data_IF_405010317664
#
_entry.id   IF_405010317664
#
_cell.length_a   1.000
_cell.length_b   1.000
_cell.length_c   1.000
_cell.angle_alpha   90.00
_cell.angle_beta   90.00
_cell.angle_gamma   90.00
#
_symmetry.space_group_name_H-M   'P 1'
#
loop_
_entity.id
_entity.type
_entity.pdbx_description
1 polymer ?
#
# COMPACT_ATOMS: atom_id res chain seq x y z
N UNK A 1 27.72 -5.96 -52.12
CA UNK A 1 26.94 -6.68 -51.28
C UNK A 1 26.40 -6.16 -49.99
N UNK A 2 25.74 -5.58 -49.93
CA UNK A 2 24.56 -5.10 -48.63
C UNK A 2 24.14 -6.18 -47.59
N UNK A 3 25.47 -5.96 -46.97
CA UNK A 3 24.76 -7.12 -45.69
C UNK A 3 24.09 -5.63 -44.45
N UNK A 4 23.12 -6.15 -45.16
CA UNK A 4 21.63 -5.24 -44.29
C UNK A 4 22.34 -6.08 -43.26
N UNK A 5 22.67 -5.47 -42.12
CA UNK A 5 22.38 -6.10 -40.65
C UNK A 5 21.56 -5.61 -40.10
N UNK A 6 20.75 -6.55 -40.20
CA UNK A 6 19.18 -6.61 -39.30
C UNK A 6 19.91 -6.60 -38.00
N UNK A 7 19.97 -5.12 -37.78
CA UNK A 7 19.87 -4.92 -36.23
C UNK A 7 18.34 -4.57 -36.18
N UNK A 8 17.92 -5.92 -35.74
CA UNK A 8 17.15 -6.13 -34.73
C UNK A 8 17.70 -5.63 -33.55
N UNK A 9 17.07 -4.25 -33.43
CA UNK A 9 17.17 -3.58 -31.87
C UNK A 9 16.63 -4.70 -30.89
N UNK A 10 17.48 -5.28 -30.20
CA UNK A 10 17.49 -5.45 -29.03
C UNK A 10 17.14 -4.22 -28.47
N UNK A 11 16.09 -3.60 -28.59
CA UNK A 11 15.22 -2.79 -27.69
C UNK A 11 14.81 -3.84 -26.95
N UNK A 12 15.79 -4.47 -26.00
CA UNK A 12 15.43 -5.03 -24.71
C UNK A 12 14.19 -3.57 -24.01
N UNK A 13 13.25 -4.13 -24.16
CA UNK A 13 12.14 -3.04 -23.11
C UNK A 13 12.73 -3.25 -22.07
N UNK A 14 13.11 -1.64 -21.72
CA UNK A 14 14.12 -1.48 -20.41
C UNK A 14 13.25 -1.75 -19.74
N UNK A 15 13.50 -2.75 -18.61
CA UNK A 15 12.28 -3.33 -17.24
C UNK A 15 12.54 -1.65 -16.69
N UNK A 16 11.05 -1.16 -16.57
CA UNK A 16 11.24 -0.11 -15.77
C UNK A 16 11.61 -0.76 -14.15
N UNK A 17 12.40 0.14 -13.42
CA UNK A 17 12.71 -0.03 -12.43
C UNK A 17 11.38 0.18 -11.64
N UNK A 18 11.35 -0.69 -10.60
CA UNK A 18 9.95 -0.15 -9.18
C UNK A 18 10.60 -0.35 -8.24
N UNK A 19 10.64 1.13 -7.87
CA UNK A 19 11.32 1.47 -6.09
C UNK A 19 10.28 1.00 -5.23
N UNK A 20 10.29 -0.19 -4.31
CA UNK A 20 9.64 -0.75 -3.78
C UNK A 20 9.97 0.03 -2.46
N UNK A 21 9.05 0.35 -1.38
CA UNK A 21 9.30 0.88 -0.32
C UNK A 21 8.15 -0.18 0.80
N UNK A 22 8.97 -0.68 2.05
CA UNK A 22 8.17 -1.38 2.73
C UNK A 22 7.75 -0.73 4.04
N UNK A 23 6.55 -1.04 4.31
CA UNK A 23 5.83 -0.02 5.61
C UNK A 23 5.42 -1.25 6.36
N UNK A 24 5.75 -1.09 7.87
CA UNK A 24 5.82 -1.74 8.68
C UNK A 24 5.19 -1.20 9.93
N UNK A 25 4.28 -1.90 10.95
CA UNK A 25 3.89 -1.17 11.92
C UNK A 25 3.22 -2.54 12.95
N UNK A 26 3.53 -2.17 14.32
CA UNK A 26 3.05 -2.98 14.95
C UNK A 26 2.06 -2.23 16.26
N UNK A 27 1.05 -2.56 16.33
CA UNK A 27 -0.24 -2.17 17.27
C UNK A 27 0.25 -2.16 19.00
N UNK A 28 0.13 -1.88 19.82
CA UNK A 28 0.18 -2.07 21.02
C UNK A 28 -1.11 -3.21 21.66
N UNK A 29 -1.74 -3.14 20.70
CA UNK A 29 -3.02 -4.07 21.39
C UNK A 29 -2.82 -5.35 20.85
N UNK A 30 -2.05 -5.69 20.30
CA UNK A 30 -1.58 -7.05 19.56
C UNK A 30 -0.56 -7.60 20.78
N UNK A 31 -0.78 -9.04 20.92
CA UNK A 31 -0.22 -10.06 22.13
C UNK A 31 0.86 -10.10 22.17
N UNK A 32 1.76 -10.02 22.68
CA UNK A 32 3.04 -10.75 22.65
C UNK A 32 3.45 -11.67 22.06
N UNK A 33 2.38 -12.60 21.90
CA UNK A 33 2.88 -13.86 21.45
C UNK A 33 3.51 -13.95 19.99
N UNK A 34 3.30 -13.12 19.17
CA UNK A 34 3.21 -13.19 17.94
C UNK A 34 4.83 -12.65 17.47
N UNK A 35 5.54 -13.40 17.02
CA UNK A 35 7.28 -13.81 16.81
C UNK A 35 6.85 -13.15 15.43
N UNK A 36 5.38 -13.70 14.55
CA UNK A 36 5.18 -13.12 13.12
C UNK A 36 4.96 -11.58 12.83
N UNK A 37 4.63 -11.21 13.83
CA UNK A 37 4.02 -9.74 13.72
C UNK A 37 5.09 -8.61 14.37
N UNK A 38 6.30 -8.91 14.56
CA UNK A 38 7.62 -8.15 14.85
C UNK A 38 7.50 -7.48 13.27
N UNK A 39 8.47 -5.93 13.99
CA UNK A 39 8.54 -5.49 12.73
C UNK A 39 9.48 -5.72 11.72
N UNK A 40 10.73 -6.74 12.04
CA UNK A 40 11.95 -7.05 11.26
C UNK A 40 10.65 -8.20 10.49
N UNK A 41 10.03 -9.25 11.20
CA UNK A 41 9.95 -9.97 10.21
C UNK A 41 8.91 -10.02 9.48
N UNK A 42 7.90 -8.96 9.63
CA UNK A 42 7.19 -8.25 8.29
C UNK A 42 8.00 -7.85 7.65
N UNK A 43 9.25 -7.00 7.87
CA UNK A 43 10.29 -6.29 6.50
C UNK A 43 10.60 -7.24 6.17
N UNK A 44 10.83 -9.35 6.70
CA UNK A 44 12.17 -9.93 6.20
C UNK A 44 10.78 -10.36 4.68
N UNK A 45 9.27 -10.26 5.19
CA UNK A 45 8.68 -11.40 4.60
C UNK A 45 8.41 -10.28 3.27
N UNK A 46 8.11 -8.75 2.93
CA UNK A 46 8.07 -8.09 2.22
C UNK A 46 9.49 -7.87 1.42
N UNK A 47 10.79 -8.13 2.31
CA UNK A 47 11.64 -8.27 1.29
C UNK A 47 11.90 -9.80 0.48
N UNK A 48 11.33 -11.09 1.10
CA UNK A 48 11.47 -11.55 0.03
C UNK A 48 10.46 -11.76 -0.91
N UNK A 49 8.95 -11.12 -0.85
CA UNK A 49 8.02 -10.80 -2.10
C UNK A 49 8.69 -10.15 -2.53
N UNK A 50 9.49 -9.18 -2.58
CA UNK A 50 10.01 -8.22 -3.65
C UNK A 50 11.12 -9.29 -4.16
N UNK A 51 11.83 -9.73 -3.58
CA UNK A 51 12.96 -10.58 -4.63
C UNK A 51 12.61 -11.35 -5.40
N UNK A 52 11.91 -11.88 -5.06
CA UNK A 52 10.76 -12.93 -5.95
C UNK A 52 10.07 -12.10 -7.47
N UNK A 53 10.06 -11.17 -7.24
CA UNK A 53 9.73 -9.89 -8.67
C UNK A 53 10.88 -9.33 -9.29
N UNK A 54 12.10 -10.01 -8.56
CA UNK A 54 13.23 -9.29 -8.95
C UNK A 54 13.37 -9.06 -10.57
N UNK A 55 12.82 -9.90 -10.93
CA UNK A 55 12.75 -10.36 -12.92
C UNK A 55 12.12 -9.52 -13.50
N UNK A 56 10.69 -8.15 -12.63
CA UNK A 56 9.76 -7.31 -12.89
C UNK A 56 10.41 -6.00 -13.32
N UNK A 57 11.62 -5.96 -12.89
CA UNK A 57 12.27 -4.90 -12.50
C UNK A 57 12.11 -4.24 -10.58
N UNK A 58 11.77 -5.28 -9.99
CA UNK A 58 11.21 -4.39 -8.68
C UNK A 58 12.60 -4.50 -7.49
N UNK A 59 13.23 -3.47 -7.42
CA UNK A 59 13.96 -3.05 -6.33
C UNK A 59 13.31 -2.74 -4.55
N UNK A 60 13.96 -2.99 -3.63
CA UNK A 60 14.15 -2.74 -2.42
C UNK A 60 14.59 -1.19 -2.11
N UNK A 61 13.97 -0.38 -1.29
CA UNK A 61 14.46 0.64 -1.29
C UNK A 61 15.01 0.40 0.47
N UNK A 62 16.32 0.91 0.58
CA UNK A 62 17.00 0.78 1.81
C UNK A 62 16.41 1.26 2.90
N UNK A 63 15.47 2.59 2.62
CA UNK A 63 14.48 2.79 3.54
C UNK A 63 13.79 2.52 4.40
N UNK A 64 14.40 2.65 5.61
CA UNK A 64 12.98 1.85 6.74
C UNK A 64 11.94 2.79 7.04
N UNK A 65 10.41 2.07 6.45
CA UNK A 65 9.54 2.92 7.05
C UNK A 65 8.14 1.98 8.50
N UNK A 66 9.03 2.15 9.63
CA UNK A 66 8.94 1.20 10.71
C UNK A 66 7.86 2.29 11.72
N UNK A 67 6.94 1.90 12.00
CA UNK A 67 5.50 2.57 12.90
C UNK A 67 5.54 0.98 13.70
N UNK A 68 6.30 1.21 15.10
CA UNK A 68 5.91 0.48 16.39
C UNK A 68 5.11 1.74 17.71
N UNK A 69 3.94 0.51 17.90
CA UNK A 69 3.83 1.32 19.53
C UNK A 69 2.45 1.99 19.00
N UNK A 70 1.78 2.54 17.64
CA UNK A 70 0.89 3.17 17.04
C UNK A 70 -0.31 2.35 16.72
N UNK A 71 -1.44 2.69 16.96
CA UNK A 71 -3.05 2.31 16.48
C UNK A 71 -2.90 2.38 14.78
N UNK A 72 -3.48 1.40 14.31
CA UNK A 72 -3.72 1.40 12.84
C UNK A 72 -4.65 2.48 12.07
N UNK A 73 -5.48 2.94 13.25
CA UNK A 73 -6.77 3.73 12.86
C UNK A 73 -6.30 5.52 12.84
N UNK A 74 -4.79 5.19 13.32
CA UNK A 74 -4.73 6.93 13.15
C UNK A 74 -2.92 7.03 12.44
N UNK A 75 -3.61 8.46 11.37
CA UNK A 75 -3.09 8.94 10.48
C UNK A 75 -1.38 9.55 10.96
N UNK A 76 -1.58 9.86 12.12
CA UNK A 76 -0.17 10.75 12.92
C UNK A 76 0.91 9.71 13.02
N UNK A 77 1.06 8.29 12.31
CA UNK A 77 2.09 8.15 12.59
C UNK A 77 3.53 8.23 11.71
N UNK A 78 4.51 8.46 12.57
CA UNK A 78 5.57 9.03 12.10
C UNK A 78 6.10 8.86 10.26
N UNK A 79 6.46 7.19 10.28
CA UNK A 79 7.07 6.35 9.43
C UNK A 79 6.17 6.65 8.18
N UNK A 80 4.94 6.62 8.28
CA UNK A 80 3.94 6.66 7.77
C UNK A 80 3.59 8.02 6.70
N UNK A 81 3.96 9.27 7.59
CA UNK A 81 4.05 10.62 7.01
C UNK A 81 5.12 10.91 5.87
N UNK A 82 6.56 9.85 6.65
CA UNK A 82 7.78 10.04 5.49
C UNK A 82 7.65 9.31 4.52
N UNK A 83 6.69 8.07 4.55
CA UNK A 83 6.32 7.26 3.59
C UNK A 83 5.48 8.37 2.10
N UNK A 84 4.61 9.07 2.71
CA UNK A 84 3.96 9.91 1.83
C UNK A 84 4.58 11.02 1.31
N UNK A 85 5.01 11.73 2.47
CA UNK A 85 5.86 12.87 1.79
C UNK A 85 6.95 12.04 0.76
N UNK A 86 7.76 11.12 0.91
CA UNK A 86 8.98 10.60 -0.28
C UNK A 86 7.94 10.28 -1.58
N UNK A 87 6.63 9.70 -1.65
CA UNK A 87 5.86 9.68 -2.56
C UNK A 87 4.98 10.64 -3.48
N UNK A 88 5.32 11.52 -2.56
CA UNK A 88 4.84 13.00 -2.92
C UNK A 88 6.00 13.98 -4.11
N UNK A 89 7.29 13.24 -3.41
CA UNK A 89 8.63 14.05 -4.05
C UNK A 89 9.32 12.56 -5.31
N UNK A 90 8.55 11.71 -5.95
CA UNK A 90 8.31 10.64 -6.82
C UNK A 90 9.38 9.75 -6.14
N UNK A 91 9.81 9.66 -5.18
CA UNK A 91 11.22 8.58 -4.87
C UNK A 91 9.97 6.88 -4.77
N UNK A 92 9.50 7.08 -4.53
CA UNK A 92 8.47 5.48 -4.61
C UNK A 92 7.92 5.14 -5.46
N UNK A 93 7.51 3.98 -6.11
CA UNK A 93 6.56 3.58 -7.21
C UNK A 93 5.87 2.32 -6.78
N UNK A 94 6.37 1.30 -5.81
CA UNK A 94 5.42 0.37 -5.07
C UNK A 94 5.79 1.14 -3.37
N UNK A 95 4.24 0.39 -3.19
CA UNK A 95 4.41 0.39 -1.25
C UNK A 95 4.01 -1.33 -1.15
N UNK A 96 4.64 -1.81 -0.29
CA UNK A 96 4.64 -3.26 0.12
C UNK A 96 4.51 -3.46 1.55
N UNK A 97 3.54 -4.03 2.13
CA UNK A 97 3.03 -4.25 3.43
C UNK A 97 2.81 -6.14 3.82
N UNK A 98 2.83 -6.19 5.07
CA UNK A 98 2.56 -7.49 5.39
C UNK A 98 1.28 -8.09 5.32
N UNK A 99 0.48 -7.46 5.60
CA UNK A 99 -0.64 -7.30 5.36
C UNK A 99 -1.59 -6.22 5.95
N UNK A 100 -2.63 -6.13 4.77
CA UNK A 100 -3.60 -4.59 4.30
C UNK A 100 -4.46 -3.90 5.81
N UNK A 101 -4.23 -4.76 7.01
CA UNK A 101 -4.28 -3.83 8.34
C UNK A 101 -2.85 -3.22 9.17
N UNK A 102 -1.72 -3.60 8.69
CA UNK A 102 -0.68 -2.97 8.77
C UNK A 102 -0.59 -1.62 8.26
N UNK A 103 -1.25 -1.19 7.04
CA UNK A 103 -1.95 0.20 6.44
C UNK A 103 -2.39 0.92 7.80
N UNK A 104 -3.76 0.01 7.35
CA UNK A 104 -4.67 0.63 8.14
C UNK A 104 -5.85 -0.34 9.14
N UNK A 105 -6.30 -0.12 9.78
CA UNK A 105 -7.13 -1.41 10.74
C UNK A 105 -8.78 -0.27 10.06
N UNK A 106 -8.57 1.03 9.88
CA UNK A 106 -9.97 1.38 9.37
C UNK A 106 -10.25 1.37 7.61
N UNK A 107 -11.59 1.10 7.45
CA UNK A 107 -11.39 1.13 5.94
C UNK A 107 -11.50 2.42 5.19
N UNK A 108 -12.10 3.50 6.15
CA UNK A 108 -11.91 4.86 5.38
C UNK A 108 -10.65 5.53 5.48
N UNK A 109 -9.65 4.84 6.56
CA UNK A 109 -8.38 5.90 6.54
C UNK A 109 -7.39 4.56 5.23
N UNK A 110 -8.02 3.77 5.02
CA UNK A 110 -7.18 2.78 3.93
C UNK A 110 -7.88 3.26 2.56
N UNK A 111 -8.84 3.43 2.63
CA UNK A 111 -9.38 4.34 1.41
C UNK A 111 -8.69 5.44 0.86
N UNK A 112 -8.71 6.22 2.03
CA UNK A 112 -7.95 7.85 1.83
C UNK A 112 -6.28 7.61 1.39
N UNK A 113 -5.62 6.63 1.62
CA UNK A 113 -4.24 6.12 1.50
C UNK A 113 -4.32 5.71 0.08
N UNK A 114 -5.10 5.02 0.09
CA UNK A 114 -4.92 4.17 -1.22
C UNK A 114 -5.53 5.31 -2.39
N UNK A 115 -6.32 6.21 -2.21
CA UNK A 115 -6.59 7.18 -2.96
C UNK A 115 -5.21 8.57 -3.15
N UNK A 116 -4.21 8.00 -2.03
CA UNK A 116 -3.44 9.19 -2.21
C UNK A 116 -2.27 8.83 -3.37
N UNK A 117 -2.39 7.22 -3.22
CA UNK A 117 -1.43 6.26 -3.52
C UNK A 117 -1.98 6.63 -5.21
N UNK A 118 -3.25 6.80 -5.60
CA UNK A 118 -3.33 5.97 -6.89
C UNK A 118 -3.65 7.56 -7.70
N UNK A 119 -3.38 8.77 -6.63
CA UNK A 119 -3.44 9.66 -7.16
C UNK A 119 -1.62 10.26 -7.95
N UNK A 120 -1.06 9.39 -7.36
CA UNK A 120 0.67 9.75 -7.69
C UNK A 120 0.84 8.77 -8.25
N UNK A 121 0.30 7.78 -9.17
CA UNK A 121 0.83 6.36 -9.50
C UNK A 121 1.54 5.87 -8.90
N UNK A 122 1.22 4.89 -7.42
CA UNK A 122 1.92 4.29 -6.16
C UNK A 122 0.91 3.16 -6.47
N UNK A 123 1.82 1.78 -7.01
CA UNK A 123 1.37 0.23 -6.43
C UNK A 123 1.45 0.19 -5.34
N UNK A 124 -0.36 -0.57 -4.61
CA UNK A 124 -0.19 -1.27 -3.10
C UNK A 124 0.03 -3.15 -3.02
N UNK A 125 0.65 -3.58 -2.27
CA UNK A 125 1.12 -5.30 -2.35
C UNK A 125 1.01 -5.03 -1.02
N UNK A 126 0.15 -6.47 -0.98
CA UNK A 126 -0.07 -7.19 0.63
C UNK A 126 0.27 -8.49 0.23
N UNK A 127 1.19 -8.70 1.24
CA UNK A 127 2.21 -9.91 0.86
C UNK A 127 1.35 -10.87 1.15
N UNK A 128 0.38 -10.93 2.39
CA UNK A 128 -0.03 -12.72 2.79
C UNK A 128 -1.65 -12.36 2.49
N UNK A 129 -2.15 -11.84 1.92
CA UNK A 129 -3.75 -11.32 1.20
C UNK A 129 -3.66 -11.44 0.01
N UNK A 130 -2.72 -11.49 -1.05
CA UNK A 130 -2.62 -11.61 -2.53
C UNK A 130 -3.08 -10.58 -2.77
N UNK A 131 -3.30 -9.60 -2.37
CA UNK A 131 -4.03 -7.99 -2.59
C UNK A 131 -2.98 -7.29 -3.19
N UNK A 132 -2.97 -7.51 -4.84
CA UNK A 132 -2.05 -6.17 -5.38
C UNK A 132 -2.30 -5.35 -6.37
N UNK A 133 -2.64 -4.33 -6.61
CA UNK A 133 -2.97 -3.36 -7.58
C UNK A 133 -2.43 -3.14 -8.67
N UNK A 134 -1.34 -4.28 -9.02
CA UNK A 134 -0.89 -4.28 -10.15
C UNK A 134 -1.69 -5.15 -11.21
N UNK A 135 -2.10 -5.97 -10.66
CA UNK A 135 -3.03 -7.05 -11.32
C UNK A 135 -4.39 -6.41 -11.42
N UNK A 136 -5.39 -6.98 -12.54
CA UNK A 136 -6.80 -6.60 -13.07
C UNK A 136 -7.57 -7.24 -11.84
N UNK A 137 -7.29 -8.53 -11.04
CA UNK A 137 -8.34 -9.07 -10.03
C UNK A 137 -7.99 -8.24 -8.76
N UNK A 138 -6.69 -7.62 -8.39
CA UNK A 138 -6.03 -6.74 -7.37
C UNK A 138 -7.01 -5.74 -7.56
N UNK A 139 -7.14 -4.65 -8.68
CA UNK A 139 -7.38 -3.43 -8.53
C UNK A 139 -9.40 -3.75 -8.67
N UNK A 140 -10.03 -5.18 -9.07
CA UNK A 140 -10.84 -5.03 -8.66
C UNK A 140 -11.72 -5.39 -7.32
N UNK A 141 -10.57 -6.05 -6.48
CA UNK A 141 -10.70 -5.87 -5.42
C UNK A 141 -10.86 -4.59 -4.68
N UNK A 142 -9.97 -4.14 -4.93
CA UNK A 142 -9.45 -2.64 -4.39
C UNK A 142 -11.10 -2.35 -4.57
N UNK A 143 -11.58 -2.09 -5.80
CA UNK A 143 -12.75 -0.74 -6.21
C UNK A 143 -13.87 -1.55 -5.26
N UNK A 144 -14.21 -2.65 -4.88
CA UNK A 144 -15.06 -3.17 -3.78
C UNK A 144 -14.94 -2.26 -3.05
N UNK A 145 -13.50 -2.34 -2.27
CA UNK A 145 -12.95 -1.96 -0.62
C UNK A 145 -13.47 -0.71 -0.69
N UNK A 146 -12.74 -0.33 -1.65
CA UNK A 146 -13.53 1.65 -1.85
C UNK A 146 -15.25 1.88 -1.75
N UNK A 147 -15.68 1.22 -2.54
CA UNK A 147 -16.92 1.64 -2.61
C UNK A 147 -17.61 0.87 -1.60
N UNK A 148 -17.01 -0.05 -0.64
CA UNK A 148 -17.50 -0.45 0.77
C UNK A 148 -17.63 0.85 1.46
N UNK A 149 -16.07 1.28 1.89
CA UNK A 149 -16.31 2.73 2.43
C UNK A 149 -16.61 3.94 1.78
N UNK A 150 -16.99 4.02 0.65
CA UNK A 150 -17.82 5.30 0.10
C UNK A 150 -19.62 4.83 1.05
N UNK A 151 -19.80 3.70 1.21
CA UNK A 151 -21.47 3.28 1.42
C UNK A 151 -21.01 3.47 2.91
N UNK A 152 -20.08 3.10 3.97
CA UNK A 152 -19.93 3.28 5.02
C UNK A 152 -20.44 4.99 5.29
N UNK A 153 -19.39 5.92 4.73
CA UNK A 153 -19.43 7.47 5.29
C UNK A 153 -20.62 7.84 4.90
N UNK A 154 -21.78 7.40 3.23
CA UNK A 154 -23.00 7.57 2.86
C UNK A 154 -23.93 7.43 4.33
N UNK A 155 -23.57 6.12 4.78
CA UNK A 155 -24.53 5.60 6.01
C UNK A 155 -24.43 6.78 7.70
N UNK A 156 -23.34 6.79 7.60
CA UNK A 156 -22.77 8.00 8.68
C UNK A 156 -23.47 9.11 8.08
N UNK A 157 -22.82 9.62 7.48
CA UNK A 157 -23.78 11.15 7.01
C UNK A 157 -25.18 10.68 6.99
N UNK A 158 -25.81 10.09 6.77
CA UNK A 158 -27.69 10.05 6.91
C UNK A 158 -27.79 10.07 8.36
N UNK A 159 -27.33 9.14 9.08
CA UNK A 159 -27.37 9.20 10.49
C UNK A 159 -27.27 10.19 11.33
N UNK A 160 -26.16 11.16 10.66
CA UNK A 160 -25.83 12.09 11.55
C UNK A 160 -26.61 13.39 10.81
N UNK A 161 -27.14 13.21 9.63
CA UNK A 161 -28.52 14.42 9.20
C UNK A 161 -29.92 13.70 10.39
N UNK A 162 -30.18 12.32 10.28
CA UNK A 162 -31.33 11.92 11.31
C UNK A 162 -30.91 12.30 12.80
N UNK A 163 -29.93 12.69 13.40
CA UNK A 163 -29.84 13.06 14.82
C UNK A 163 -29.94 14.51 14.83
N UNK A 164 -29.39 15.25 13.90
CA UNK A 164 -30.50 16.61 13.80
C UNK A 164 -30.84 17.19 13.85
N UNK A 165 -31.82 16.44 12.78
CA UNK A 165 -33.59 16.48 12.68
C UNK A 165 -34.53 16.04 13.68
N UNK A 166 -33.85 14.99 14.45
CA UNK A 166 -34.92 14.31 15.54
C UNK A 166 -34.07 15.19 16.35
N UNK A 167 -33.25 16.16 16.80
CA UNK A 167 -32.74 17.72 17.84
C UNK A 167 -33.93 18.74 17.82
N UNK A 168 -34.21 18.79 16.38
CA UNK A 168 -35.27 20.08 16.38
C UNK A 168 -36.39 20.01 16.76
N UNK A 169 -37.10 18.72 17.24
CA UNK A 169 -38.35 18.82 18.09
C UNK A 169 -38.68 19.33 18.57
#
# INVERSE_FOLDING_TARGET
>A
AGKGRNQMSNSAVAIETVRCAIYTRKSTDEGLDQEFNSLDAQREAAEAYIASQRGEGWECLPTRYDDGGYTGGNMDRPALQRLLKDIEAGKVDCIVVYKVDRLSRSLLDFARIIGTLEKHGISFVSVTQQFNTTTSMGRLTLNILLSFAQFEREIIGERTRDKIAGARR
#
